data_IF_192258720871
#
_entry.id   IF_192258720871
#
_cell.length_a   1.000
_cell.length_b   1.000
_cell.length_c   1.000
_cell.angle_alpha   90.00
_cell.angle_beta   90.00
_cell.angle_gamma   90.00
#
_symmetry.space_group_name_H-M   'P 1'
#
loop_
_entity.id
_entity.type
_entity.pdbx_description
1 polymer ?
#
# COMPACT_ATOMS: atom_id res chain seq x y z
N UNK A 1 19.00 -10.08 -5.58
CA UNK A 1 18.68 -11.42 -4.87
C UNK A 1 18.14 -10.81 -3.44
N UNK A 2 17.00 -10.51 -3.39
CA UNK A 2 16.67 -9.37 -2.21
C UNK A 2 15.26 -10.30 -1.52
N UNK A 3 15.17 -11.12 -1.84
CA UNK A 3 14.29 -11.85 -1.31
C UNK A 3 14.56 -13.14 -0.37
N UNK A 4 15.72 -13.07 0.40
CA UNK A 4 16.06 -13.80 1.50
C UNK A 4 16.13 -13.21 2.93
N UNK A 5 15.36 -12.35 2.93
CA UNK A 5 15.26 -11.40 4.60
C UNK A 5 13.64 -11.77 4.55
N UNK A 6 13.32 -13.02 5.43
CA UNK A 6 12.07 -13.10 5.70
C UNK A 6 11.20 -13.47 4.56
N UNK A 7 10.88 -14.92 3.64
CA UNK A 7 10.10 -15.18 2.88
C UNK A 7 8.62 -14.78 3.34
N UNK A 8 8.10 -13.53 2.77
CA UNK A 8 6.67 -13.37 3.06
C UNK A 8 5.59 -14.32 2.96
N UNK A 9 5.14 -15.31 3.63
CA UNK A 9 4.35 -15.71 3.15
C UNK A 9 2.94 -15.58 2.27
N UNK A 10 2.54 -16.16 0.98
CA UNK A 10 1.95 -15.76 0.36
C UNK A 10 0.48 -16.63 0.38
N UNK A 11 -1.14 -16.06 0.31
CA UNK A 11 -1.23 -14.84 0.02
C UNK A 11 -0.80 -13.78 1.39
N UNK A 12 -0.63 -12.99 1.01
CA UNK A 12 -0.82 -11.70 2.19
C UNK A 12 -1.60 -10.92 2.29
N UNK A 13 -2.50 -10.04 3.57
CA UNK A 13 -3.33 -9.62 3.85
C UNK A 13 -2.35 -8.40 4.61
N UNK A 14 -2.70 -7.36 4.11
CA UNK A 14 -1.72 -5.76 4.24
C UNK A 14 -3.18 -4.66 4.96
N UNK A 15 -3.13 -4.09 6.10
CA UNK A 15 -4.40 -3.30 6.28
C UNK A 15 -3.50 -1.65 6.22
N UNK A 16 -4.42 -0.65 6.06
CA UNK A 16 -3.92 0.51 5.80
C UNK A 16 -4.50 1.18 6.88
N UNK A 17 -3.85 2.07 7.63
CA UNK A 17 -3.67 3.32 8.37
C UNK A 17 -3.63 4.79 7.68
N UNK A 18 -5.28 5.25 7.77
CA UNK A 18 -4.74 6.78 7.15
C UNK A 18 -4.87 8.07 8.07
N UNK A 19 -3.80 8.35 8.20
CA UNK A 19 -3.69 9.71 9.15
C UNK A 19 -4.66 10.24 9.35
N UNK A 20 -5.47 10.92 10.15
CA UNK A 20 -5.94 12.21 9.89
C UNK A 20 -4.94 13.58 9.19
N UNK A 21 -5.68 14.42 9.07
CA UNK A 21 -4.53 16.00 8.48
C UNK A 21 -3.77 16.33 9.80
N UNK A 22 -2.94 16.36 9.04
CA UNK A 22 -1.09 16.73 10.10
C UNK A 22 -1.04 18.07 9.97
N UNK A 23 0.02 17.99 11.11
CA UNK A 23 0.24 19.85 11.11
C UNK A 23 0.60 20.14 10.10
N UNK A 24 0.07 21.40 9.93
CA UNK A 24 -0.04 22.37 8.43
C UNK A 24 -1.09 21.84 7.78
N UNK A 25 -1.63 20.75 7.31
CA UNK A 25 -2.85 20.49 6.78
C UNK A 25 -3.99 21.21 6.63
N UNK A 26 -4.63 21.74 5.31
CA UNK A 26 -5.30 22.35 5.84
C UNK A 26 -7.14 22.15 6.75
N UNK A 27 -6.78 21.03 6.69
CA UNK A 27 -8.37 20.12 7.95
C UNK A 27 -7.50 19.64 8.98
N UNK A 28 -6.57 20.70 9.43
CA UNK A 28 -5.83 19.62 10.75
C UNK A 28 -6.65 20.31 11.93
N UNK A 29 -6.89 19.07 12.91
CA UNK A 29 -7.52 19.75 13.80
C UNK A 29 -7.70 18.75 15.17
N UNK A 30 -6.66 17.96 15.04
CA UNK A 30 -6.03 17.23 15.97
C UNK A 30 -4.24 17.70 16.16
N UNK A 31 -4.11 16.90 17.55
CA UNK A 31 -2.83 17.46 18.12
C UNK A 31 -1.76 16.30 17.17
N UNK A 32 -0.50 16.83 17.25
CA UNK A 32 0.21 15.15 16.55
C UNK A 32 0.07 14.22 17.67
N UNK A 33 0.11 14.24 18.79
CA UNK A 33 0.03 13.59 20.27
C UNK A 33 -1.12 12.32 19.90
N UNK A 34 -2.26 13.21 19.82
CA UNK A 34 -3.67 12.55 18.98
C UNK A 34 -3.71 11.41 18.14
N UNK A 35 -2.61 12.51 16.80
CA UNK A 35 -2.41 11.56 15.86
C UNK A 35 -1.87 10.15 15.67
N UNK A 36 -0.25 10.05 16.41
CA UNK A 36 -0.08 9.27 17.13
C UNK A 36 -0.66 8.17 17.72
N UNK A 37 -1.22 8.89 18.86
CA UNK A 37 -2.19 7.83 19.50
C UNK A 37 -3.07 6.82 19.17
N UNK A 38 -4.10 7.28 17.71
CA UNK A 38 -4.93 7.01 17.49
C UNK A 38 -4.03 5.91 16.18
N UNK A 39 -2.69 6.37 15.74
CA UNK A 39 -2.12 5.60 14.52
C UNK A 39 -1.74 4.13 15.39
N UNK A 40 -1.26 4.37 16.39
CA UNK A 40 -0.74 3.45 17.36
C UNK A 40 -1.71 2.35 17.30
N UNK A 41 -3.50 2.76 18.21
CA UNK A 41 -4.36 2.03 18.17
C UNK A 41 -4.48 1.06 17.03
N UNK A 42 -5.07 2.07 15.70
CA UNK A 42 -5.23 1.56 14.98
C UNK A 42 -4.37 0.31 14.19
N UNK A 43 -2.97 0.38 14.58
CA UNK A 43 -2.30 -0.49 14.35
C UNK A 43 -2.21 -2.14 14.94
N UNK A 44 -2.17 -2.02 16.39
CA UNK A 44 -2.74 -2.93 17.42
C UNK A 44 -3.79 -3.45 16.83
N UNK A 45 -4.83 -2.75 17.00
CA UNK A 45 -6.16 -3.25 16.15
C UNK A 45 -6.01 -4.13 14.71
N UNK A 46 -5.27 -4.26 13.84
CA UNK A 46 -4.87 -4.57 12.95
C UNK A 46 -4.01 -6.06 12.96
N UNK A 47 -2.97 -5.99 14.16
CA UNK A 47 -1.95 -7.10 14.25
C UNK A 47 -3.08 -8.19 15.33
N UNK A 48 -3.26 -7.25 16.40
CA UNK A 48 -4.49 -8.64 17.16
C UNK A 48 -5.54 -9.21 15.94
N UNK A 49 -5.91 -8.68 14.79
CA UNK A 49 -6.79 -9.51 14.11
C UNK A 49 -6.31 -10.22 13.24
N UNK A 50 -4.84 -10.00 13.06
CA UNK A 50 -3.81 -11.26 12.16
C UNK A 50 -3.62 -10.38 11.03
N UNK A 51 -3.62 -9.60 10.81
CA UNK A 51 -3.27 -8.44 9.48
C UNK A 51 -1.57 -9.36 9.62
N UNK A 52 -1.37 -9.30 8.51
CA UNK A 52 0.06 -9.52 7.89
C UNK A 52 1.47 -8.35 7.87
N UNK A 53 0.68 -7.11 7.47
CA UNK A 53 1.73 -6.25 7.39
C UNK A 53 0.44 -5.09 7.52
N UNK A 54 1.17 -3.34 8.03
CA UNK A 54 0.32 -2.26 7.78
C UNK A 54 1.05 -1.15 7.01
N UNK A 55 0.27 -0.42 6.41
CA UNK A 55 0.72 0.80 5.68
C UNK A 55 0.17 2.27 6.58
N UNK A 56 1.47 2.70 6.50
CA UNK A 56 0.97 4.18 7.15
C UNK A 56 0.51 5.36 5.75
N UNK A 57 -0.38 5.80 6.07
CA UNK A 57 -0.57 6.49 4.57
C UNK A 57 -1.47 7.91 4.52
N UNK A 58 -0.69 9.18 4.63
CA UNK A 58 -1.03 10.34 5.58
C UNK A 58 -2.51 11.04 4.66
N UNK A 59 -3.35 10.18 4.52
CA UNK A 59 -4.71 10.38 3.63
C UNK A 59 -5.48 11.68 3.71
N UNK A 60 -5.33 12.06 5.55
CA UNK A 60 -5.81 13.26 5.70
C UNK A 60 -5.51 14.60 5.42
N UNK A 61 -4.72 14.62 4.62
CA UNK A 61 -3.45 15.77 3.93
C UNK A 61 -4.38 16.30 2.89
N UNK A 62 -5.71 15.90 2.73
CA UNK A 62 -5.90 16.56 1.52
C UNK A 62 -5.90 18.28 1.68
N UNK A 63 -5.99 19.14 -0.12
CA UNK A 63 -5.27 18.63 -1.09
C UNK A 63 -4.25 18.12 -0.48
N UNK A 64 -3.59 17.53 -1.49
CA UNK A 64 -1.97 16.56 -1.49
C UNK A 64 -1.05 17.41 -2.01
N UNK A 65 0.48 17.47 -1.67
CA UNK A 65 1.11 18.28 -2.57
C UNK A 65 1.92 16.73 -3.66
N UNK A 66 1.60 17.34 -5.12
CA UNK A 66 1.96 16.55 -6.46
C UNK A 66 3.21 15.12 -5.71
N UNK A 67 4.33 16.35 -5.31
CA UNK A 67 5.83 15.61 -5.13
C UNK A 67 6.00 16.73 -4.54
N UNK A 68 6.99 15.55 -3.55
CA UNK A 68 8.08 16.80 -2.83
C UNK A 68 7.61 17.56 -1.22
N UNK A 69 6.48 16.29 -0.34
CA UNK A 69 5.88 17.02 0.54
C UNK A 69 6.58 17.99 1.72
N UNK A 70 6.27 18.88 2.43
CA UNK A 70 7.39 19.73 3.13
C UNK A 70 7.67 19.03 4.21
N UNK A 71 9.50 19.52 4.83
CA UNK A 71 9.63 19.07 6.00
C UNK A 71 8.68 18.60 7.32
N UNK A 72 8.07 19.18 7.25
CA UNK A 72 6.65 19.09 8.27
C UNK A 72 6.06 17.85 8.52
N UNK A 73 5.87 17.32 7.11
CA UNK A 73 4.93 16.54 7.09
C UNK A 73 5.85 15.39 7.04
N UNK A 74 6.97 15.49 6.55
CA UNK A 74 7.71 14.35 6.46
C UNK A 74 8.20 13.86 8.15
N UNK A 75 8.26 14.95 8.93
CA UNK A 75 8.81 15.06 10.38
C UNK A 75 7.20 14.16 11.05
N UNK A 76 6.43 14.53 10.57
CA UNK A 76 5.08 14.14 11.60
C UNK A 76 5.21 12.76 11.08
N UNK A 77 5.07 12.46 9.70
CA UNK A 77 4.95 11.19 9.50
C UNK A 77 5.90 10.28 10.31
N UNK A 78 7.10 10.43 10.00
CA UNK A 78 8.64 9.67 10.73
C UNK A 78 7.71 9.59 12.42
N UNK A 79 7.27 10.53 13.12
CA UNK A 79 6.88 10.72 14.80
C UNK A 79 5.89 9.60 14.77
N UNK A 80 4.72 9.16 13.91
CA UNK A 80 3.86 8.50 13.86
C UNK A 80 4.43 6.84 13.38
N UNK A 81 5.11 6.89 12.44
CA UNK A 81 5.47 6.07 12.23
C UNK A 81 6.61 4.85 12.99
N UNK A 82 7.40 6.08 13.85
CA UNK A 82 8.11 5.51 14.67
C UNK A 82 7.84 4.87 16.00
N UNK A 83 6.76 5.55 16.55
CA UNK A 83 5.89 5.17 17.32
C UNK A 83 4.61 3.59 17.36
N UNK A 84 4.52 3.50 15.89
CA UNK A 84 3.58 2.07 15.10
C UNK A 84 4.89 1.48 15.11
N UNK A 85 5.58 1.48 14.77
CA UNK A 85 7.03 0.64 14.96
C UNK A 85 7.28 -0.31 15.70
N UNK A 86 7.00 0.99 17.34
CA UNK A 86 7.25 0.36 18.49
C UNK A 86 6.07 -0.54 19.27
N UNK A 87 4.84 -0.04 18.56
CA UNK A 87 3.51 -1.00 18.97
C UNK A 87 3.21 -2.06 18.32
N UNK A 88 4.02 -2.23 17.13
CA UNK A 88 3.64 -3.69 16.74
C UNK A 88 4.81 -4.18 16.23
N UNK A 89 5.07 -5.74 15.94
CA UNK A 89 5.74 -6.63 15.17
C UNK A 89 5.47 -6.84 14.10
N UNK A 90 4.45 -7.25 12.90
CA UNK A 90 4.42 -6.93 11.95
C UNK A 90 4.78 -5.83 10.76
N UNK A 91 5.26 -6.41 9.95
CA UNK A 91 5.90 -5.25 8.76
C UNK A 91 4.92 -3.95 8.35
N UNK A 92 5.89 -2.53 8.63
CA UNK A 92 5.64 -1.67 8.37
C UNK A 92 5.70 -1.11 7.02
N UNK A 93 4.90 -0.57 6.22
CA UNK A 93 4.91 0.38 5.21
C UNK A 93 4.89 1.74 4.93
N UNK A 94 5.47 2.51 4.15
CA UNK A 94 5.09 3.83 4.48
C UNK A 94 4.50 4.43 3.03
N UNK A 95 2.95 5.38 3.08
CA UNK A 95 3.22 5.61 1.38
C UNK A 95 2.69 7.31 1.87
N UNK A 96 3.72 8.17 1.16
CA UNK A 96 3.10 9.46 1.17
C UNK A 96 2.60 10.02 -0.09
N UNK A 97 1.42 10.41 -0.29
CA UNK A 97 0.46 10.68 -1.10
C UNK A 97 0.85 12.41 -1.36
N UNK A 98 0.73 13.17 -2.75
CA UNK A 98 0.44 12.38 -3.79
C UNK A 98 1.48 11.25 -4.48
N UNK A 99 2.63 11.43 -4.61
CA UNK A 99 3.38 10.67 -5.19
C UNK A 99 5.62 11.12 -4.81
N UNK A 100 5.16 10.73 -3.24
CA UNK A 100 6.21 11.38 -2.37
C UNK A 100 7.75 10.00 -2.56
N UNK A 101 8.29 9.10 -3.14
CA UNK A 101 8.85 8.30 -3.04
C UNK A 101 10.21 8.54 -2.28
N UNK A 102 10.97 9.71 -2.25
CA UNK A 102 12.15 10.11 -1.57
C UNK A 102 11.44 10.08 -0.01
N UNK A 103 10.71 11.08 0.03
CA UNK A 103 10.16 11.37 1.59
C UNK A 103 9.50 9.89 2.20
N UNK A 104 9.20 9.26 1.41
CA UNK A 104 8.64 7.90 1.84
C UNK A 104 9.71 6.84 2.01
N UNK A 105 10.88 6.53 1.49
CA UNK A 105 12.16 5.96 1.72
C UNK A 105 12.74 6.27 2.61
N UNK A 106 12.68 8.30 3.10
CA UNK A 106 13.97 8.65 3.97
C UNK A 106 12.76 8.70 5.64
N UNK A 107 11.16 8.40 5.88
CA UNK A 107 10.53 7.99 7.01
C UNK A 107 10.86 6.65 7.03
N UNK A 108 10.83 5.77 5.97
CA UNK A 108 11.07 4.27 5.79
C UNK A 108 12.56 4.04 7.09
N UNK A 109 13.38 4.51 5.98
CA UNK A 109 14.74 4.31 6.92
C UNK A 109 14.60 4.94 8.51
N UNK A 110 14.21 6.42 8.81
CA UNK A 110 13.84 6.63 10.03
C UNK A 110 13.61 5.76 11.08
N UNK A 111 12.25 5.28 10.39
CA UNK A 111 11.35 4.48 11.60
C UNK A 111 11.47 2.97 11.61
N UNK A 112 12.82 2.69 10.87
CA UNK A 112 12.76 1.46 10.43
C UNK A 112 11.68 0.31 9.86
N UNK A 113 10.99 0.81 9.04
CA UNK A 113 9.63 0.31 8.28
C UNK A 113 10.46 -0.44 7.65
N UNK A 114 9.89 -1.56 6.53
CA UNK A 114 10.13 -2.84 5.57
C UNK A 114 9.97 -2.58 4.31
N UNK A 115 9.17 -1.71 4.13
CA UNK A 115 8.53 -1.14 2.48
C UNK A 115 8.01 0.22 2.14
N UNK A 116 8.15 0.92 1.21
CA UNK A 116 7.32 1.50 1.03
C UNK A 116 6.28 1.51 -0.64
N UNK A 117 5.52 2.05 -0.37
CA UNK A 117 4.63 2.48 -1.79
C UNK A 117 4.50 3.72 -2.49
N UNK A 118 4.75 3.12 -3.39
CA UNK A 118 4.79 4.72 -4.83
C UNK A 118 3.47 4.21 -5.45
N UNK A 119 2.50 5.43 -5.53
CA UNK A 119 1.93 5.21 -6.46
C UNK A 119 2.12 5.49 -8.02
N UNK A 120 3.10 6.80 -8.19
CA UNK A 120 3.81 6.78 -9.94
C UNK A 120 5.14 6.56 -9.60
N UNK A 121 5.81 5.06 -9.84
CA UNK A 121 6.92 4.44 -9.47
C UNK A 121 7.77 4.46 -11.18
N UNK A 122 6.78 4.39 -11.87
CA UNK A 122 7.30 4.53 -13.42
C UNK A 122 5.96 5.06 -14.25
N UNK A 123 6.45 5.11 -15.90
CA UNK A 123 5.87 6.12 -16.33
C UNK A 123 4.99 7.31 -16.16
N UNK A 124 3.63 7.82 -16.65
CA UNK A 124 3.22 8.86 -16.51
C UNK A 124 1.69 9.17 -16.01
N UNK A 125 1.15 9.91 -15.32
CA UNK A 125 -0.52 9.79 -14.59
C UNK A 125 -0.78 11.04 -15.07
N UNK A 126 -1.78 11.17 -15.51
CA UNK A 126 -2.78 12.57 -15.55
C UNK A 126 -3.62 12.30 -14.18
N UNK A 127 -3.62 13.62 -13.14
CA UNK A 127 -4.20 13.27 -12.32
C UNK A 127 -5.19 14.77 -11.98
N UNK A 128 -6.09 14.64 -10.88
CA UNK A 128 -6.39 16.48 -10.47
C UNK A 128 -5.48 17.52 -9.89
N UNK A 129 -3.85 17.02 -10.31
CA UNK A 129 -3.08 17.81 -9.60
C UNK A 129 -2.40 18.07 -11.24
N UNK A 130 -2.50 17.55 -12.39
CA UNK A 130 -1.89 17.48 -13.41
C UNK A 130 -0.91 16.43 -13.82
N UNK A 131 0.18 16.57 -14.30
CA UNK A 131 0.78 15.28 -14.49
C UNK A 131 1.52 14.83 -13.54
N UNK A 132 1.90 13.53 -12.95
CA UNK A 132 3.04 13.01 -12.38
C UNK A 132 3.45 12.19 -13.06
N UNK A 133 4.81 12.15 -13.19
CA UNK A 133 5.73 11.00 -13.48
C UNK A 133 6.52 10.41 -12.96
N UNK A 134 6.80 8.73 -13.27
CA UNK A 134 7.83 8.08 -12.44
C UNK A 134 9.33 8.60 -11.97
N UNK A 135 9.93 8.82 -10.87
CA UNK A 135 11.10 8.72 -11.12
C UNK A 135 11.61 7.47 -10.23
N UNK A 136 11.63 6.67 -10.67
CA UNK A 136 12.26 5.20 -10.62
C UNK A 136 13.88 4.99 -10.32
N UNK A 137 14.30 5.79 -11.31
CA UNK A 137 15.80 6.13 -11.73
C UNK A 137 16.04 6.66 -10.39
N UNK A 138 15.92 7.70 -10.01
CA UNK A 138 16.46 8.62 -8.92
C UNK A 138 15.97 7.61 -7.67
N UNK A 139 14.60 7.18 -7.10
CA UNK A 139 13.88 6.50 -6.29
C UNK A 139 15.19 4.97 -5.82
N UNK A 140 15.25 4.03 -7.21
CA UNK A 140 16.40 3.07 -7.51
C UNK A 140 17.66 3.28 -6.92
N UNK A 141 18.11 4.21 -7.19
CA UNK A 141 19.50 5.21 -7.23
C UNK A 141 19.50 5.67 -5.38
N UNK A 142 18.80 6.61 -5.15
CA UNK A 142 18.90 6.58 -3.50
C UNK A 142 18.58 5.61 -2.98
N UNK A 143 17.46 3.75 -3.16
CA UNK A 143 17.51 3.33 -2.26
C UNK A 143 18.92 2.10 -1.68
N UNK A 144 19.81 2.26 -3.02
CA UNK A 144 21.08 2.14 -3.14
C UNK A 144 22.39 2.96 -2.83
N UNK A 145 22.34 4.85 -2.32
CA UNK A 145 22.91 5.29 -1.97
C UNK A 145 23.22 5.48 -0.32
N UNK A 146 21.72 5.26 0.15
CA UNK A 146 21.28 5.14 1.81
C UNK A 146 22.02 3.68 2.19
N UNK A 147 22.17 2.63 1.64
CA UNK A 147 22.39 1.13 2.06
C UNK A 147 20.99 0.39 2.74
N UNK A 148 19.83 1.05 2.08
CA UNK A 148 18.27 0.83 2.34
C UNK A 148 17.39 -0.31 1.43
N UNK A 149 18.44 -1.18 0.63
CA UNK A 149 18.00 -2.28 0.06
C UNK A 149 16.87 -3.10 0.62
N UNK A 150 17.21 -3.28 1.70
CA UNK A 150 16.35 -3.68 2.54
C UNK A 150 14.62 -3.72 2.64
N UNK A 151 14.47 -2.46 2.40
CA UNK A 151 13.35 -1.70 1.81
C UNK A 151 12.81 -1.86 1.02
N UNK A 152 11.24 -2.53 0.73
CA UNK A 152 11.19 -2.90 -0.59
C UNK A 152 10.00 -2.17 -1.03
N UNK A 153 9.84 -2.10 -3.08
CA UNK A 153 9.30 -1.12 -3.02
C UNK A 153 8.33 -1.72 -3.78
N UNK A 154 6.76 -1.70 -3.22
CA UNK A 154 5.15 -1.78 -3.28
C UNK A 154 4.99 -1.16 -4.70
N UNK A 155 4.83 -1.02 -6.00
CA UNK A 155 4.58 0.14 -6.83
C UNK A 155 3.45 -0.38 -7.31
N UNK A 156 2.51 0.86 -7.59
CA UNK A 156 1.57 0.92 -8.31
C UNK A 156 1.30 0.96 -9.36
N UNK A 157 0.99 -0.47 -10.49
CA UNK A 157 0.58 -0.48 -11.84
C UNK A 157 -0.40 0.82 -12.73
N UNK A 158 -1.35 1.17 -12.05
CA UNK A 158 -1.91 1.89 -12.13
C UNK A 158 -2.67 2.60 -10.71
N UNK A 159 -2.71 4.08 -11.10
CA UNK A 159 -3.59 5.00 -9.97
C UNK A 159 -4.79 5.50 -10.03
N UNK A 160 -5.47 4.91 -9.01
CA UNK A 160 -6.67 5.29 -8.03
C UNK A 160 -6.60 6.95 -7.97
N UNK A 161 -8.07 7.33 -9.20
CA UNK A 161 -8.21 9.09 -9.67
C UNK A 161 -6.58 9.19 -10.30
N UNK A 162 -6.41 8.66 -11.04
CA UNK A 162 -5.78 9.36 -12.11
C UNK A 162 -6.42 8.54 -13.26
N UNK A 163 -5.23 8.83 -14.72
CA UNK A 163 -5.54 7.94 -16.15
C UNK A 163 -4.18 8.00 -16.57
N UNK A 164 -4.04 6.59 -17.51
CA UNK A 164 -2.49 6.77 -18.28
C UNK A 164 -2.63 7.97 -19.38
N UNK A 165 -1.20 8.67 -19.59
CA UNK A 165 -1.72 9.66 -20.76
C UNK A 165 -1.70 9.25 -22.19
N UNK A 166 -1.46 7.66 -22.43
CA UNK A 166 -1.73 7.47 -23.36
C UNK A 166 -2.43 5.72 -23.29
N UNK A 167 -3.24 5.06 -24.21
CA UNK A 167 -3.57 3.76 -23.76
C UNK A 167 -2.69 2.67 -24.28
N UNK A 168 -2.36 1.67 -23.11
CA UNK A 168 -1.21 0.60 -23.24
C UNK A 168 -1.82 -0.61 -22.54
N UNK A 169 -1.38 -1.67 -22.78
CA UNK A 169 -1.88 -2.79 -22.06
C UNK A 169 -0.67 -3.05 -20.21
N UNK A 170 -1.87 -3.02 -19.82
CA UNK A 170 -1.68 -2.87 -17.86
C UNK A 170 -0.69 -4.43 -17.90
N UNK A 171 -0.12 -5.69 -18.75
CA UNK A 171 1.04 -6.39 -18.23
C UNK A 171 2.13 -5.55 -18.78
N UNK A 172 1.99 -5.23 -20.15
CA UNK A 172 3.21 -4.40 -20.87
C UNK A 172 3.73 -3.50 -19.38
N UNK A 173 3.08 -2.42 -19.12
CA UNK A 173 3.18 -1.75 -17.74
C UNK A 173 3.35 -1.91 -16.63
N UNK A 174 3.20 -3.10 -16.24
CA UNK A 174 3.59 -4.17 -15.08
C UNK A 174 4.93 -4.93 -15.48
N UNK A 175 5.38 -5.33 -16.27
CA UNK A 175 6.56 -5.87 -16.56
C UNK A 175 7.63 -4.62 -16.99
N UNK A 176 7.33 -3.03 -17.34
CA UNK A 176 8.29 -2.61 -17.24
C UNK A 176 8.76 -1.94 -15.51
N UNK A 177 7.35 -2.07 -14.85
CA UNK A 177 7.44 -1.84 -13.18
C UNK A 177 8.29 -2.60 -13.21
N UNK A 178 8.38 -4.07 -13.03
CA UNK A 178 9.46 -4.77 -12.53
C UNK A 178 10.77 -4.58 -13.09
N UNK A 179 10.63 -4.73 -14.34
CA UNK A 179 12.28 -5.30 -14.94
C UNK A 179 12.80 -3.86 -15.12
N UNK A 180 12.63 -2.39 -15.25
CA UNK A 180 13.23 -1.50 -15.69
C UNK A 180 13.15 -0.69 -14.17
N UNK A 181 11.55 -0.41 -13.62
CA UNK A 181 11.55 0.82 -12.70
C UNK A 181 12.36 -0.51 -11.32
N UNK A 182 12.49 -1.86 -11.18
CA UNK A 182 12.99 -2.29 -10.09
C UNK A 182 11.77 -2.38 -8.65
N UNK A 183 10.51 -2.37 -9.34
CA UNK A 183 9.59 -3.03 -8.11
C UNK A 183 9.52 -4.01 -7.92
N UNK A 184 9.71 -4.80 -6.30
CA UNK A 184 9.99 -6.13 -5.58
C UNK A 184 8.22 -6.35 -5.39
N UNK A 185 7.01 -5.32 -5.38
CA UNK A 185 5.96 -5.87 -5.67
C UNK A 185 4.76 -5.28 -6.51
N UNK A 186 3.83 -5.79 -7.27
CA UNK A 186 3.43 -4.51 -8.11
C UNK A 186 1.91 -5.06 -7.29
N UNK A 187 1.24 -3.60 -7.30
CA UNK A 187 0.12 -3.76 -6.90
C UNK A 187 -0.89 -3.26 -8.56
N UNK A 188 -2.25 -3.84 -8.74
CA UNK A 188 -3.27 -3.10 -8.76
C UNK A 188 -4.57 -2.91 -8.47
N UNK A 189 -4.59 -1.66 -8.93
CA UNK A 189 -5.86 -0.64 -8.34
C UNK A 189 -7.09 -0.69 -9.12
N UNK A 190 -8.38 -0.99 -8.63
CA UNK A 190 -9.66 -0.20 -9.50
C UNK A 190 -9.65 1.19 -9.63
N UNK A 191 -10.05 1.52 -10.88
CA UNK A 191 -10.31 2.59 -11.82
C UNK A 191 -10.99 4.07 -10.96
N UNK A 192 -11.39 3.87 -9.65
CA UNK A 192 -11.67 5.02 -8.52
C UNK A 192 -12.51 4.28 -7.75
N UNK A 193 -13.04 5.16 -6.57
CA UNK A 193 -13.96 5.14 -5.53
C UNK A 193 -14.74 4.17 -5.50
N UNK A 194 -15.21 3.20 -5.10
CA UNK A 194 -16.38 2.49 -5.07
C UNK A 194 -16.27 1.03 -6.46
N UNK A 195 -15.36 1.22 -7.15
CA UNK A 195 -15.11 0.15 -8.60
C UNK A 195 -14.01 -0.83 -7.94
N UNK A 196 -14.88 -2.18 -8.14
CA UNK A 196 -13.41 -3.09 -7.81
C UNK A 196 -12.51 -3.34 -8.88
N UNK A 197 -11.58 -3.85 -7.84
CA UNK A 197 -10.31 -4.28 -9.22
C UNK A 197 -10.84 -5.44 -10.33
N UNK A 198 -10.19 -5.07 -11.24
CA UNK A 198 -10.73 -5.83 -12.51
C UNK A 198 -10.20 -7.30 -12.57
N UNK A 199 -10.81 -8.24 -12.00
CA UNK A 199 -9.90 -9.68 -11.98
C UNK A 199 -9.15 -10.22 -13.25
N UNK A 200 -9.59 -9.90 -14.45
CA UNK A 200 -8.72 -9.94 -15.10
C UNK A 200 -7.38 -9.23 -15.32
N UNK A 201 -7.78 -8.03 -14.84
CA UNK A 201 -6.10 -7.20 -15.04
C UNK A 201 -5.30 -7.78 -13.92
N UNK A 202 -6.07 -8.10 -12.97
CA UNK A 202 -5.14 -8.91 -12.33
C UNK A 202 -4.63 -10.29 -12.69
N UNK A 203 -5.61 -11.13 -13.63
CA UNK A 203 -4.42 -12.07 -14.11
C UNK A 203 -3.83 -11.83 -15.18
N UNK A 204 -3.84 -10.89 -15.89
CA UNK A 204 -2.95 -10.41 -16.69
C UNK A 204 -1.57 -10.39 -16.94
N UNK A 205 -1.65 -9.41 -15.37
CA UNK A 205 -0.45 -8.95 -14.61
C UNK A 205 0.55 -9.82 -13.87
N UNK A 206 -0.57 -11.07 -12.85
CA UNK A 206 -0.02 -12.19 -12.76
C UNK A 206 0.85 -13.03 -13.85
N UNK A 207 0.16 -13.26 -14.84
CA UNK A 207 0.58 -14.36 -15.95
C UNK A 207 1.72 -13.54 -16.07
N UNK A 208 1.92 -12.29 -16.36
CA UNK A 208 3.13 -11.72 -16.88
C UNK A 208 4.56 -11.24 -15.96
N UNK A 209 4.18 -11.21 -14.86
CA UNK A 209 5.34 -11.14 -14.15
C UNK A 209 5.90 -12.12 -12.85
N UNK A 210 7.09 -11.92 -12.76
CA UNK A 210 7.30 -13.51 -11.26
C UNK A 210 7.19 -12.62 -10.27
N UNK A 211 7.23 -11.28 -10.05
CA UNK A 211 6.86 -10.41 -8.82
C UNK A 211 5.34 -10.83 -7.92
N UNK A 212 5.39 -10.63 -6.59
CA UNK A 212 4.11 -10.80 -6.55
C UNK A 212 3.20 -9.96 -6.74
N UNK A 213 1.72 -10.06 -6.76
CA UNK A 213 0.72 -9.40 -7.47
C UNK A 213 -0.55 -9.05 -6.43
N UNK A 214 -0.19 -8.16 -6.07
CA UNK A 214 -1.47 -7.59 -5.03
C UNK A 214 -2.84 -6.87 -5.40
N UNK A 215 -3.98 -7.40 -5.19
CA UNK A 215 -5.01 -6.22 -5.04
C UNK A 215 -5.29 -5.13 -3.97
N UNK A 216 -4.51 -3.78 -4.84
CA UNK A 216 -4.46 -2.25 -3.42
C UNK A 216 -5.80 -1.69 -3.68
N UNK A 217 -6.57 -1.78 -4.51
CA UNK A 217 -8.04 -1.19 -3.60
C UNK A 217 -9.62 -2.04 -4.20
N UNK A 218 -10.39 -1.30 -3.78
CA UNK A 218 -11.83 -1.99 -3.91
C UNK A 218 -11.96 -3.70 -3.69
N UNK A 219 -11.17 -4.10 -2.60
CA UNK A 219 -11.26 -5.69 -1.75
C UNK A 219 -12.63 -5.48 -0.37
N UNK A 220 -13.46 -6.41 -0.36
CA UNK A 220 -14.71 -6.35 1.02
C UNK A 220 -14.25 -7.68 1.12
N UNK A 221 -15.07 -7.67 1.94
CA UNK A 221 -15.42 -9.16 2.48
C UNK A 221 -16.45 -9.93 1.38
N UNK A 222 -17.16 -9.34 0.82
CA UNK A 222 -18.04 -10.13 -0.44
C UNK A 222 -17.20 -10.44 -1.77
N UNK A 223 -15.75 -9.54 -2.07
CA UNK A 223 -15.25 -9.91 -3.49
C UNK A 223 -13.72 -10.39 -3.01
N UNK A 224 -13.18 -11.11 -1.49
CA UNK A 224 -12.20 -10.79 -1.38
C UNK A 224 -11.51 -12.33 -1.83
N UNK A 225 -12.49 -13.43 -2.03
CA UNK A 225 -12.66 -14.63 -3.00
C UNK A 225 -12.14 -14.65 -4.05
N UNK A 226 -12.71 -13.90 -4.41
CA UNK A 226 -12.45 -14.01 -6.41
C UNK A 226 -11.14 -13.00 -6.63
N UNK A 227 -11.01 -12.09 -5.54
CA UNK A 227 -9.71 -11.17 -5.51
C UNK A 227 -8.52 -12.38 -5.53
N UNK A 228 -8.24 -12.90 -4.40
CA UNK A 228 -7.31 -13.92 -3.96
C UNK A 228 -7.28 -15.05 -4.75
N UNK A 229 -8.18 -15.19 -5.46
CA UNK A 229 -8.58 -16.22 -6.73
C UNK A 229 -6.93 -15.62 -8.32
N UNK A 230 -7.13 -14.59 -8.63
CA UNK A 230 -6.20 -14.32 -9.24
C UNK A 230 -4.99 -13.22 -8.71
N UNK A 231 -4.66 -13.35 -7.70
CA UNK A 231 -3.57 -12.38 -7.15
C UNK A 231 -2.90 -13.23 -5.80
N UNK A 232 -1.90 -12.56 -5.34
CA UNK A 232 -0.72 -13.20 -4.27
C UNK A 232 -1.19 -12.69 -3.02
N UNK A 233 -2.21 -11.75 -3.08
CA UNK A 233 -2.45 -10.58 -1.45
C UNK A 233 -3.71 -9.67 -1.60
N UNK A 234 -4.17 -9.03 -0.93
CA UNK A 234 -4.53 -7.49 -1.25
C UNK A 234 -3.99 -6.28 0.01
N UNK A 235 -4.64 -5.41 -0.10
CA UNK A 235 -4.19 -4.20 0.64
C UNK A 235 -5.60 -3.40 0.62
N UNK A 236 -6.01 -3.51 2.35
CA UNK A 236 -7.43 -2.79 2.55
C UNK A 236 -7.11 -1.70 3.34
N UNK A 237 -8.04 -0.65 2.89
CA UNK A 237 -8.01 0.60 3.48
C UNK A 237 -9.63 0.96 3.86
N UNK A 238 -10.04 1.54 2.98
CA UNK A 238 -11.65 1.67 3.02
C UNK A 238 -12.99 0.77 3.64
N UNK A 239 -12.72 -0.25 3.63
CA UNK A 239 -13.71 -1.68 3.93
C UNK A 239 -13.20 -1.89 5.62
N UNK A 240 -11.78 -1.91 6.14
CA UNK A 240 -11.85 -1.49 7.37
C UNK A 240 -12.66 -0.37 8.61
N UNK A 241 -12.87 0.51 7.63
CA UNK A 241 -13.76 1.59 8.45
C UNK A 241 -15.00 1.00 8.90
N UNK A 242 -15.28 2.41 9.33
CA UNK A 242 -17.08 2.53 9.57
C UNK A 242 -17.45 3.43 8.27
N UNK A 243 -18.86 2.31 7.82
CA UNK A 243 -19.35 2.51 6.73
C UNK A 243 -18.84 2.15 4.76
N UNK A 244 -17.14 2.04 5.24
CA UNK A 244 -16.50 1.68 4.05
C UNK A 244 -16.23 3.23 3.66
N UNK A 245 -16.07 4.43 4.22
CA UNK A 245 -15.66 5.25 3.79
C UNK A 245 -14.37 5.55 4.40
N UNK A 246 -12.89 6.00 3.31
CA UNK A 246 -11.54 6.15 4.01
C UNK A 246 -11.48 7.38 4.66
N UNK A 247 -10.74 6.97 5.47
CA UNK A 247 -10.57 8.16 6.58
C UNK A 247 -11.26 8.10 8.22
N UNK A 248 -12.74 7.17 8.02
CA UNK A 248 -12.83 6.97 8.99
C UNK A 248 -12.76 6.45 9.98
N UNK A 249 -13.10 5.89 11.57
CA UNK A 249 -12.41 5.38 12.47
C UNK A 249 -12.01 3.79 11.69
N UNK A 250 -11.16 3.10 12.17
CA UNK A 250 -11.43 1.71 12.05
C UNK A 250 -12.73 0.75 12.75
N UNK A 251 -13.44 -0.02 11.77
CA UNK A 251 -14.71 -0.92 12.48
C UNK A 251 -13.78 -2.10 12.72
N UNK A 252 -13.27 -2.83 14.18
CA UNK A 252 -13.01 -3.25 14.74
C UNK A 252 -14.00 -4.80 14.59
N UNK A 253 -15.04 -5.06 13.96
CA UNK A 253 -15.85 -6.45 13.88
C UNK A 253 -15.58 -6.34 12.39
N UNK A 254 -15.53 -4.93 11.60
CA UNK A 254 -15.12 -5.18 10.18
C UNK A 254 -13.60 -5.92 9.75
N UNK A 255 -12.48 -5.26 10.43
CA UNK A 255 -11.48 -5.70 10.90
C UNK A 255 -11.25 -7.69 10.84
N UNK A 256 -11.89 -7.75 12.16
CA UNK A 256 -11.87 -9.19 12.73
C UNK A 256 -12.23 -9.98 11.24
N UNK A 257 -13.72 -9.63 10.46
CA UNK A 257 -14.18 -10.39 9.57
C UNK A 257 -13.47 -10.77 8.31
N UNK A 258 -13.01 -9.53 7.85
CA UNK A 258 -11.59 -9.50 7.02
C UNK A 258 -11.32 -10.21 7.19
N UNK A 259 -10.23 -10.18 8.72
CA UNK A 259 -8.86 -11.41 8.71
C UNK A 259 -9.40 -12.93 8.57
N UNK A 260 -10.62 -13.11 9.54
CA UNK A 260 -10.81 -14.10 9.09
C UNK A 260 -11.43 -15.07 8.32
N UNK A 261 -12.29 -13.67 7.31
CA UNK A 261 -12.62 -14.37 5.98
C UNK A 261 -11.29 -15.23 5.09
N UNK A 262 -10.14 -14.00 4.93
CA UNK A 262 -8.98 -13.99 4.86
C UNK A 262 -7.86 -15.44 4.99
N UNK A 263 -7.78 -15.73 6.15
CA UNK A 263 -7.47 -17.30 6.54
C UNK A 263 -8.02 -18.38 6.16
N UNK A 264 -9.26 -17.88 6.08
CA UNK A 264 -10.28 -19.38 5.64
C UNK A 264 -9.75 -19.56 4.07
N UNK A 265 -9.92 -18.66 3.36
CA UNK A 265 -9.63 -18.22 1.85
C UNK A 265 -8.00 -19.26 1.49
N UNK A 266 -6.99 -18.38 2.25
CA UNK A 266 -5.66 -18.56 2.14
C UNK A 266 -5.02 -20.06 3.05
N UNK A 267 -5.83 -20.17 3.74
CA UNK A 267 -5.55 -21.74 3.87
C UNK A 267 -5.87 -23.09 3.34
N UNK A 268 -7.14 -22.78 2.76
CA UNK A 268 -7.45 -23.66 1.69
C UNK A 268 -6.26 -23.54 0.22
N UNK A 269 -5.84 -22.26 -0.34
CA UNK A 269 -4.97 -22.32 -1.56
C UNK A 269 -3.55 -23.09 -0.70
N UNK A 270 -3.05 -22.75 0.36
CA UNK A 270 -1.84 -23.39 1.05
C UNK A 270 -1.91 -25.16 1.29
N UNK A 271 -2.99 -25.60 0.84
CA UNK A 271 -3.63 -27.37 1.39
C UNK A 271 -2.64 -27.94 -0.13
N UNK A 272 -1.67 -28.74 0.14
CA UNK A 272 -0.99 -29.58 -0.91
C UNK A 272 -1.80 -30.41 -1.42
N UNK A 273 -2.93 -30.69 -1.21
CA UNK A 273 -3.57 -32.06 -1.70
C UNK A 273 -4.86 -31.70 -2.48
N UNK A 274 -4.99 -30.14 -2.58
CA UNK A 274 -5.96 -29.61 -3.47
C UNK A 274 -5.89 -30.25 -4.91
N UNK A 275 -6.48 -31.01 -5.84
CA UNK A 275 -6.89 -30.76 -7.17
C UNK A 275 -6.99 -29.57 -7.82
N UNK A 276 -6.20 -28.99 -8.72
CA UNK A 276 -7.27 -27.72 -9.21
C UNK A 276 -8.14 -28.09 -10.31
N UNK A 277 -9.63 -27.82 -9.82
CA UNK A 277 -10.61 -27.96 -10.80
C UNK A 277 -10.64 -27.46 -12.10
#
# INVERSE_FOLDING_TARGET
MVLESAAVQLPILIGVIHLPALPSSPLASMSLDDIVRRACAEASVLEDAGYHAIILENFGDVPFYPTNVPPLIVSCMTACACEVRRTVDIPLGINVLRNDPHAALAIAIASRADFIRVNVHCSARLTDQGMIEGIAHETARARRALGAERIAFYCDVDVKHAAPVAPRDIADEAEELVERALADVVLVTGAGTGKTVNLGDLQKVRQRVRAPVLAASGVTVATLEQTLSACDGAIIGSALRRDGKAGADLDPDRVVQIAKTFEQIAGQQRDPNRVPE
#
